data_IF_808924438263
#
_entry.id   IF_808924438263
#
_cell.length_a   1.000
_cell.length_b   1.000
_cell.length_c   1.000
_cell.angle_alpha   90.00
_cell.angle_beta   90.00
_cell.angle_gamma   90.00
#
_symmetry.space_group_name_H-M   'P 1'
#
loop_
_entity.id
_entity.type
_entity.pdbx_description
1 polymer ?
#
# COMPACT_ATOMS: atom_id res chain seq x y z
N UNK A 1 -50.42 14.75 50.28
CA UNK A 1 -48.85 14.11 51.21
C UNK A 1 -47.96 13.69 50.14
N UNK A 2 -46.74 13.99 50.00
CA UNK A 2 -45.74 13.84 49.38
C UNK A 2 -44.73 12.62 49.69
N UNK A 3 -44.41 11.62 49.22
CA UNK A 3 -43.39 10.71 48.96
C UNK A 3 -43.13 9.74 47.58
N UNK A 4 -41.60 10.56 47.25
CA UNK A 4 -41.75 9.77 46.06
C UNK A 4 -40.32 8.46 47.03
N UNK A 5 -40.64 7.53 46.33
CA UNK A 5 -39.21 6.74 45.52
C UNK A 5 -39.27 5.18 44.49
N UNK A 6 -39.02 5.91 43.84
CA UNK A 6 -38.57 4.89 42.09
C UNK A 6 -37.15 4.17 42.59
N UNK A 7 -37.38 2.84 42.45
CA UNK A 7 -35.94 2.16 42.19
C UNK A 7 -36.35 0.62 41.62
N UNK A 8 -36.93 0.67 40.22
CA UNK A 8 -36.87 -0.43 40.13
C UNK A 8 -35.45 0.20 38.57
N UNK A 9 -35.03 -0.99 38.51
CA UNK A 9 -33.98 -0.70 37.41
C UNK A 9 -32.32 -1.04 38.50
N UNK A 10 -31.94 -2.30 38.27
CA UNK A 10 -30.95 -2.51 38.53
C UNK A 10 -30.32 -4.08 37.83
N UNK A 11 -29.89 -3.79 36.77
CA UNK A 11 -28.96 -4.96 35.75
C UNK A 11 -29.53 -5.13 34.57
N UNK A 12 -28.24 -4.58 33.36
CA UNK A 12 -27.36 -4.53 33.81
C UNK A 12 -26.50 -3.39 32.84
N UNK A 13 -25.43 -3.08 34.26
CA UNK A 13 -24.38 -1.99 33.27
C UNK A 13 -23.33 -2.80 33.53
N UNK A 14 -23.20 -3.69 32.30
CA UNK A 14 -22.05 -4.40 31.96
C UNK A 14 -20.93 -4.64 30.24
N UNK A 15 -21.98 -4.01 29.63
CA UNK A 15 -21.90 -4.18 28.24
C UNK A 15 -21.94 -2.72 27.80
N UNK A 16 -20.90 -1.88 27.95
CA UNK A 16 -21.30 -1.23 27.39
C UNK A 16 -19.66 -0.13 27.27
N UNK A 17 -18.72 -0.39 27.38
CA UNK A 17 -17.20 -0.03 27.45
C UNK A 17 -15.79 -1.23 26.95
N UNK A 18 -16.07 -1.27 25.70
CA UNK A 18 -14.89 -1.83 25.04
C UNK A 18 -15.02 -1.71 23.33
N UNK A 19 -15.73 -1.20 22.68
CA UNK A 19 -15.30 -0.63 21.42
C UNK A 19 -13.78 0.12 21.79
N UNK A 20 -12.44 -1.22 21.52
CA UNK A 20 -11.06 -0.55 21.73
C UNK A 20 -11.42 -0.73 19.92
N UNK A 21 -11.75 1.11 19.85
CA UNK A 21 -11.02 1.43 17.99
C UNK A 21 -9.34 0.84 18.01
N UNK A 22 -9.33 -0.35 17.13
CA UNK A 22 -7.72 -0.18 16.74
C UNK A 22 -7.49 0.78 15.59
N UNK A 23 -6.48 1.90 16.54
CA UNK A 23 -6.20 3.17 15.72
C UNK A 23 -5.10 2.23 14.66
N UNK A 24 -5.71 2.57 13.66
CA UNK A 24 -5.06 1.77 12.70
C UNK A 24 -3.51 2.96 12.72
N UNK A 25 -2.31 2.59 12.89
CA UNK A 25 -1.07 3.35 12.15
C UNK A 25 -1.18 3.99 11.06
N UNK A 26 -1.30 5.19 10.79
CA UNK A 26 -1.64 6.07 9.97
C UNK A 26 -0.46 5.80 9.02
N UNK A 27 -0.52 4.95 7.60
CA UNK A 27 0.66 4.58 6.84
C UNK A 27 0.90 6.00 5.96
N UNK A 28 2.39 6.26 5.97
CA UNK A 28 3.08 7.60 5.55
C UNK A 28 2.55 7.15 3.77
N UNK A 29 2.82 6.23 3.77
CA UNK A 29 3.15 5.92 2.35
C UNK A 29 2.00 4.50 2.15
N UNK A 30 1.03 4.51 1.42
CA UNK A 30 0.20 3.74 0.54
C UNK A 30 0.40 3.49 -0.83
N UNK A 31 0.50 2.27 -1.17
CA UNK A 31 0.94 2.27 -2.82
C UNK A 31 0.38 0.59 -2.95
N UNK A 32 -0.86 0.71 -4.15
CA UNK A 32 -1.56 -0.38 -4.39
C UNK A 32 -0.79 -0.73 -5.96
N UNK A 33 -0.06 0.29 -6.48
CA UNK A 33 -0.03 -0.06 -7.60
C UNK A 33 -0.82 0.12 -9.16
N UNK A 34 -2.14 0.65 -8.62
CA UNK A 34 -3.46 0.43 -9.73
C UNK A 34 -3.37 0.94 -11.21
N UNK A 35 -2.54 2.30 -11.17
CA UNK A 35 -2.14 2.81 -12.51
C UNK A 35 -0.59 3.63 -12.32
N UNK A 36 0.75 2.57 -12.77
CA UNK A 36 2.21 3.02 -12.69
C UNK A 36 2.29 4.54 -13.07
N UNK A 37 1.41 4.72 -14.10
CA UNK A 37 1.98 6.41 -15.09
C UNK A 37 1.60 7.37 -14.28
N UNK A 38 0.68 7.13 -13.30
CA UNK A 38 0.91 8.55 -12.18
C UNK A 38 1.60 8.95 -11.20
N UNK A 39 2.85 7.95 -11.05
CA UNK A 39 3.77 7.64 -9.70
C UNK A 39 4.76 8.51 -9.93
N UNK A 40 5.45 8.97 -10.98
CA UNK A 40 6.28 10.31 -12.05
C UNK A 40 5.60 11.83 -11.49
N UNK A 41 4.34 11.76 -11.53
CA UNK A 41 3.51 12.76 -11.07
C UNK A 41 3.60 12.88 -9.67
N UNK A 42 3.27 11.78 -8.47
CA UNK A 42 3.25 11.74 -7.47
C UNK A 42 4.73 11.41 -6.87
N UNK A 43 5.87 11.90 -7.38
CA UNK A 43 7.02 12.02 -6.74
C UNK A 43 8.03 10.64 -6.68
N UNK A 44 8.02 9.81 -7.17
CA UNK A 44 8.40 8.43 -7.57
C UNK A 44 9.48 8.32 -8.68
N UNK A 45 10.26 8.47 -8.45
CA UNK A 45 11.66 8.26 -9.55
C UNK A 45 11.95 6.52 -9.91
N UNK A 46 11.97 6.76 -11.32
CA UNK A 46 12.43 4.95 -11.81
C UNK A 46 13.62 4.93 -12.45
N UNK A 47 14.64 4.13 -12.09
CA UNK A 47 16.31 4.50 -12.35
C UNK A 47 16.47 2.77 -12.97
N UNK A 48 16.74 2.63 -14.15
CA UNK A 48 17.51 1.24 -14.76
C UNK A 48 18.96 2.06 -15.15
N UNK A 49 19.59 1.51 -13.88
CA UNK A 49 21.26 0.97 -14.07
C UNK A 49 22.30 0.14 -14.07
N UNK A 50 20.86 -0.80 -14.92
CA UNK A 50 21.69 -1.73 -15.66
C UNK A 50 23.03 -1.75 -16.57
N UNK A 51 23.73 -2.87 -16.99
CA UNK A 51 25.08 -2.81 -17.86
C UNK A 51 24.77 -3.72 -18.25
N UNK A 52 24.69 -3.93 -20.01
CA UNK A 52 24.13 -3.16 -20.72
C UNK A 52 22.48 -2.59 -20.16
N UNK A 53 22.06 -1.15 -20.54
CA UNK A 53 20.56 -1.46 -20.33
C UNK A 53 19.81 -2.45 -21.21
N UNK A 54 19.31 -2.75 -21.08
CA UNK A 54 18.08 -3.24 -21.46
C UNK A 54 16.51 -2.81 -22.06
N UNK A 55 15.80 -3.38 -22.84
CA UNK A 55 14.65 -2.81 -23.27
C UNK A 55 13.01 -2.61 -22.67
N UNK A 56 13.35 -3.30 -21.61
CA UNK A 56 12.31 -2.87 -20.39
C UNK A 56 13.30 -2.06 -19.22
N UNK A 57 12.39 -0.97 -18.52
CA UNK A 57 12.34 -0.54 -17.21
C UNK A 57 11.10 -0.84 -16.27
N UNK A 58 11.12 -0.13 -15.55
CA UNK A 58 9.47 -0.69 -14.37
C UNK A 58 8.15 -0.56 -15.44
N UNK A 59 7.62 -1.48 -15.31
CA UNK A 59 6.16 -1.78 -16.07
C UNK A 59 4.74 -2.53 -15.18
N UNK A 60 3.67 -1.86 -15.21
CA UNK A 60 2.37 -2.66 -15.12
C UNK A 60 2.29 -3.76 -14.73
N UNK A 61 1.77 -4.15 -14.18
CA UNK A 61 1.75 -5.58 -14.01
C UNK A 61 1.08 -6.43 -15.00
N UNK A 62 1.14 -7.75 -15.07
CA UNK A 62 0.37 -8.67 -16.39
C UNK A 62 0.02 -10.02 -15.33
N UNK A 63 -1.13 -9.80 -15.57
CA UNK A 63 -2.49 -10.99 -15.08
C UNK A 63 -2.06 -12.37 -15.68
N UNK A 64 -1.38 -12.47 -16.58
CA UNK A 64 -0.85 -13.56 -17.24
C UNK A 64 0.02 -14.60 -17.30
N UNK A 65 0.48 -13.72 -16.30
CA UNK A 65 2.30 -14.18 -15.70
C UNK A 65 1.92 -14.63 -14.10
N UNK A 66 0.80 -13.27 -13.08
CA UNK A 66 0.41 -13.84 -12.27
C UNK A 66 -0.37 -12.88 -11.57
N UNK A 67 -1.44 -12.84 -10.76
CA UNK A 67 -2.72 -11.73 -10.63
C UNK A 67 -1.96 -10.93 -9.11
N UNK A 68 -2.29 -9.84 -8.86
CA UNK A 68 -1.95 -8.86 -8.21
C UNK A 68 -2.38 -9.39 -6.93
N UNK A 69 -1.61 -8.59 -5.70
CA UNK A 69 -1.84 -9.14 -4.01
C UNK A 69 -3.09 -8.70 -3.47
N UNK A 70 -3.40 -8.01 -4.36
CA UNK A 70 -4.79 -6.91 -3.94
C UNK A 70 -5.40 -6.25 -5.06
N UNK A 71 -6.85 -5.74 -5.13
CA UNK A 71 -7.02 -4.60 -6.18
C UNK A 71 -7.19 -5.16 -7.63
N UNK A 72 -6.91 -4.31 -8.71
CA UNK A 72 -7.00 -5.14 -10.00
C UNK A 72 -6.00 -6.48 -10.40
N UNK A 73 -6.59 -7.40 -11.38
CA UNK A 73 -5.42 -8.45 -11.55
C UNK A 73 -3.81 -7.90 -11.83
N UNK A 74 -3.96 -6.19 -12.16
CA UNK A 74 -2.53 -5.71 -12.91
C UNK A 74 -2.13 -4.87 -12.13
N UNK A 75 -3.12 -4.87 -10.76
CA UNK A 75 -2.50 -3.69 -9.75
C UNK A 75 -1.17 -4.17 -8.88
N UNK A 76 0.29 -4.43 -9.58
CA UNK A 76 1.02 -4.33 -8.97
C UNK A 76 2.31 -3.79 -10.06
N UNK A 77 3.84 -3.76 -9.72
CA UNK A 77 4.76 -2.91 -10.86
C UNK A 77 5.68 -3.85 -10.62
N UNK A 78 6.62 -4.53 -11.34
CA UNK A 78 7.20 -5.40 -12.05
C UNK A 78 8.68 -4.83 -12.64
N UNK A 79 9.36 -5.33 -12.43
CA UNK A 79 10.83 -5.07 -13.50
C UNK A 79 11.09 -6.70 -13.68
N UNK A 80 11.82 -7.17 -14.47
CA UNK A 80 12.31 -8.85 -15.06
C UNK A 80 13.96 -8.39 -15.78
N UNK A 81 14.31 -9.70 -15.61
CA UNK A 81 15.48 -9.85 -16.33
C UNK A 81 15.84 -9.13 -17.85
N UNK A 82 14.96 -8.77 -18.70
CA UNK A 82 14.80 -7.85 -19.70
C UNK A 82 15.13 -5.66 -19.14
N UNK A 83 15.08 -5.84 -18.08
CA UNK A 83 16.06 -4.58 -17.52
C UNK A 83 17.27 -4.43 -18.09
N UNK A 84 18.23 -5.44 -18.12
CA UNK A 84 19.40 -5.84 -18.89
C UNK A 84 19.30 -6.31 -20.40
N UNK A 85 20.56 -6.36 -21.23
CA UNK A 85 20.65 -7.10 -22.40
C UNK A 85 21.97 -7.87 -22.24
N UNK A 86 21.36 -8.71 -22.96
CA UNK A 86 22.13 -10.20 -23.06
C UNK A 86 23.15 -10.81 -22.05
N UNK A 87 24.36 -11.17 -21.69
CA UNK A 87 24.43 -10.91 -20.20
C UNK A 87 25.34 -9.99 -19.60
N UNK A 88 23.91 -9.17 -18.86
CA UNK A 88 24.37 -7.92 -18.29
C UNK A 88 24.43 -8.43 -16.37
N UNK A 89 24.51 -7.02 -15.76
CA UNK A 89 24.19 -6.96 -14.84
C UNK A 89 22.87 -6.05 -14.14
N UNK A 90 21.72 -6.55 -13.71
CA UNK A 90 20.68 -5.74 -13.78
C UNK A 90 21.22 -4.77 -12.82
N UNK A 91 20.54 -3.42 -12.29
CA UNK A 91 20.34 -2.44 -11.78
C UNK A 91 19.31 -1.94 -11.62
N UNK A 92 18.06 -2.01 -10.94
CA UNK A 92 16.85 -1.44 -11.58
C UNK A 92 16.17 -0.75 -9.91
N UNK A 93 16.27 0.77 -10.04
CA UNK A 93 15.60 1.11 -8.35
C UNK A 93 14.25 1.49 -8.80
N UNK A 94 13.23 1.35 -7.83
CA UNK A 94 11.83 2.39 -7.28
C UNK A 94 12.25 2.79 -6.61
N UNK A 95 11.89 4.10 -6.68
CA UNK A 95 12.37 5.07 -5.61
C UNK A 95 10.87 5.62 -4.98
N UNK A 96 10.66 5.86 -4.11
CA UNK A 96 9.29 6.55 -3.43
C UNK A 96 9.77 7.73 -3.26
N UNK A 97 8.56 8.95 -3.26
CA UNK A 97 8.81 10.39 -3.35
C UNK A 97 9.32 10.81 -1.70
N UNK A 98 10.20 11.71 -1.59
CA UNK A 98 10.62 12.48 -0.31
C UNK A 98 9.46 12.30 1.03
N UNK A 99 10.21 11.12 1.85
CA UNK A 99 9.42 11.12 3.03
C UNK A 99 9.76 11.90 4.19
N UNK A 100 9.22 12.31 4.99
CA UNK A 100 9.01 12.56 6.44
C UNK A 100 8.58 11.97 7.61
N UNK A 101 9.56 11.63 8.70
CA UNK A 101 9.29 10.67 9.49
C UNK A 101 9.36 11.42 11.22
N UNK A 102 9.55 12.84 11.08
CA UNK A 102 9.37 13.55 12.18
C UNK A 102 10.76 13.68 12.88
#
# INVERSE_FOLDING_TARGET
>A
MKRFCVRFVIVPLFVLCSLQTAQAADALLFEGFADITTLAGAGWAFSNQSDPVGATGWFQGNDTVFPAQAGDPTAYIGANYNGTAGAGTISTWLITPPMDFG
#
